data_IF_091265091799
#
_entry.id   IF_091265091799
#
_cell.length_a   1.000
_cell.length_b   1.000
_cell.length_c   1.000
_cell.angle_alpha   90.00
_cell.angle_beta   90.00
_cell.angle_gamma   90.00
#
_symmetry.space_group_name_H-M   'P 1'
#
loop_
_entity.id
_entity.type
_entity.pdbx_description
1 polymer ?
#
# COMPACT_ATOMS: atom_id res chain seq x y z
N UNK A 1 14.88 -14.59 7.02
CA UNK A 1 15.57 -13.96 8.02
C UNK A 1 16.28 -15.06 9.10
N UNK A 2 15.87 -16.29 8.89
CA UNK A 2 16.26 -17.36 9.67
C UNK A 2 16.35 -17.42 11.06
N UNK A 3 17.66 -17.83 11.88
CA UNK A 3 17.72 -17.67 12.98
C UNK A 3 18.57 -16.75 14.01
N UNK A 4 19.06 -15.44 12.74
CA UNK A 4 20.01 -15.04 13.08
C UNK A 4 19.54 -13.68 13.83
N UNK A 5 20.17 -13.35 15.12
CA UNK A 5 20.03 -12.00 15.87
C UNK A 5 21.44 -11.42 15.53
N UNK A 6 20.94 -9.79 16.17
CA UNK A 6 22.54 -8.91 16.04
C UNK A 6 21.77 -8.30 17.50
N UNK A 7 22.84 -7.20 18.02
CA UNK A 7 22.91 -6.63 19.32
C UNK A 7 23.56 -5.08 19.17
N UNK A 8 22.88 -4.12 18.72
CA UNK A 8 23.50 -2.70 17.97
C UNK A 8 23.94 -2.14 19.62
N UNK A 9 24.97 -1.59 19.46
CA UNK A 9 25.94 -0.91 20.28
C UNK A 9 25.85 0.35 20.29
N UNK A 10 25.00 0.96 19.36
CA UNK A 10 24.25 2.59 19.33
C UNK A 10 23.16 2.55 18.41
N UNK A 11 22.31 3.93 18.62
CA UNK A 11 21.38 3.48 17.73
C UNK A 11 21.48 3.45 15.88
N UNK A 12 20.81 2.85 15.11
CA UNK A 12 21.01 2.70 13.85
C UNK A 12 19.70 3.34 13.13
N UNK A 13 19.26 3.95 12.98
CA UNK A 13 18.05 4.71 12.34
C UNK A 13 18.10 3.79 10.69
N UNK A 14 18.99 3.31 10.21
CA UNK A 14 19.23 2.96 8.77
C UNK A 14 18.52 1.68 8.52
N UNK A 15 18.59 0.94 9.73
CA UNK A 15 17.98 -0.48 10.01
C UNK A 15 16.46 -0.48 10.61
N UNK A 16 15.63 0.98 10.55
CA UNK A 16 14.44 0.89 10.97
C UNK A 16 13.23 0.42 9.46
N UNK A 17 12.09 -0.24 9.60
CA UNK A 17 11.35 -0.66 9.06
C UNK A 17 12.01 -1.82 8.07
N UNK A 18 13.41 -1.93 8.48
CA UNK A 18 14.46 -3.60 7.80
C UNK A 18 13.59 -4.66 8.56
N UNK A 19 14.70 -4.39 9.96
CA UNK A 19 14.58 -5.28 10.92
C UNK A 19 13.74 -4.94 11.95
N UNK A 20 13.44 -6.32 12.44
CA UNK A 20 12.13 -6.50 13.85
C UNK A 20 13.47 -6.22 15.07
N UNK A 21 12.56 -5.20 16.00
CA UNK A 21 13.07 -4.88 17.11
C UNK A 21 12.27 -5.73 18.30
N UNK A 22 13.14 -6.60 19.06
CA UNK A 22 12.25 -7.61 19.56
C UNK A 22 12.74 -7.59 21.19
N UNK A 23 13.61 -6.52 21.59
CA UNK A 23 13.99 -6.37 23.06
C UNK A 23 15.50 -4.87 22.89
N UNK A 24 15.72 -5.10 24.23
CA UNK A 24 16.50 -3.56 24.38
C UNK A 24 17.43 -4.49 25.48
N UNK A 25 18.73 -4.13 25.70
CA UNK A 25 19.77 -4.32 26.28
C UNK A 25 19.51 -3.70 27.87
N UNK A 26 18.83 -4.39 28.66
CA UNK A 26 18.60 -3.51 30.31
C UNK A 26 19.91 -3.91 31.35
N UNK A 27 20.74 -4.54 31.05
CA UNK A 27 22.27 -4.96 32.37
C UNK A 27 23.18 -5.55 30.62
N UNK A 28 24.47 -4.90 31.29
CA UNK A 28 25.44 -5.75 30.74
C UNK A 28 25.60 -5.09 29.56
N UNK A 29 25.68 -3.61 28.92
CA UNK A 29 26.24 -2.96 28.07
C UNK A 29 27.52 -3.09 27.97
N UNK A 30 28.04 -2.74 28.37
CA UNK A 30 29.66 -3.46 28.72
C UNK A 30 30.18 -4.38 27.98
N UNK A 31 29.51 -5.64 28.62
CA UNK A 31 29.83 -6.76 27.96
C UNK A 31 29.36 -7.10 26.64
N UNK A 32 28.34 -6.54 26.39
CA UNK A 32 27.93 -6.38 24.65
C UNK A 32 29.28 -5.57 23.94
N UNK A 33 29.54 -4.47 24.17
CA UNK A 33 30.31 -3.58 23.62
C UNK A 33 32.00 -4.28 23.68
N UNK A 34 31.88 -4.77 24.56
CA UNK A 34 33.25 -5.90 24.69
C UNK A 34 33.35 -6.98 23.56
N UNK A 35 32.24 -7.59 23.21
CA UNK A 35 32.26 -8.65 22.13
C UNK A 35 33.10 -8.24 20.95
N UNK A 36 33.87 -9.51 20.80
CA UNK A 36 34.55 -9.62 19.52
C UNK A 36 34.30 -10.44 18.38
N UNK A 37 35.00 -10.34 17.29
CA UNK A 37 34.69 -12.06 16.39
C UNK A 37 35.72 -12.68 16.70
N UNK A 38 34.57 -13.91 16.80
CA UNK A 38 35.24 -15.32 17.50
C UNK A 38 34.58 -15.79 18.65
N UNK A 39 34.11 -14.39 19.19
CA UNK A 39 33.41 -15.00 21.02
C UNK A 39 32.18 -15.85 20.20
N UNK A 40 32.02 -16.79 21.55
CA UNK A 40 30.88 -18.05 21.08
C UNK A 40 30.33 -17.72 22.60
N UNK A 41 28.70 -17.86 21.83
CA UNK A 41 27.63 -17.79 22.67
C UNK A 41 27.69 -19.24 23.35
N UNK A 42 27.78 -19.58 24.84
CA UNK A 42 28.19 -20.39 25.66
C UNK A 42 26.86 -21.47 26.12
N UNK A 43 25.69 -19.79 26.47
CA UNK A 43 24.45 -20.70 27.07
C UNK A 43 23.44 -19.63 26.79
N UNK A 44 22.76 -19.58 26.47
CA UNK A 44 21.66 -18.70 26.60
C UNK A 44 20.27 -19.24 27.35
N UNK A 45 19.63 -18.22 28.23
CA UNK A 45 18.39 -18.61 29.30
C UNK A 45 17.44 -17.69 29.38
N UNK A 46 16.46 -18.01 29.08
CA UNK A 46 15.38 -17.78 28.90
C UNK A 46 14.30 -17.39 29.93
N UNK A 47 14.10 -16.33 30.66
CA UNK A 47 13.51 -15.91 32.11
C UNK A 47 11.86 -15.63 31.63
N UNK A 48 10.87 -16.15 31.77
CA UNK A 48 9.24 -16.26 31.17
C UNK A 48 9.35 -15.12 32.32
N UNK A 49 8.26 -14.03 32.35
CA UNK A 49 7.48 -13.29 33.35
C UNK A 49 5.86 -13.16 32.86
N UNK A 50 4.87 -13.40 34.05
CA UNK A 50 3.64 -13.16 33.53
C UNK A 50 2.98 -14.15 32.69
N UNK A 51 2.21 -14.10 32.92
CA UNK A 51 1.07 -15.50 32.84
C UNK A 51 1.20 -15.60 31.26
N UNK A 52 1.00 -14.49 30.40
CA UNK A 52 1.00 -15.05 28.90
C UNK A 52 2.36 -15.19 28.50
N UNK A 53 3.67 -14.86 28.86
CA UNK A 53 4.79 -15.72 28.89
C UNK A 53 5.09 -16.92 28.98
N UNK A 54 4.49 -17.20 30.36
CA UNK A 54 4.20 -18.73 30.44
C UNK A 54 3.28 -19.43 29.85
N UNK A 55 2.60 -19.21 29.72
CA UNK A 55 1.42 -19.99 28.56
C UNK A 55 1.89 -19.87 27.37
N UNK A 56 2.64 -19.22 26.49
CA UNK A 56 3.34 -19.14 25.32
C UNK A 56 4.33 -20.43 25.33
N UNK A 57 3.73 -21.10 24.19
CA UNK A 57 4.81 -22.13 22.93
C UNK A 57 5.27 -22.29 22.45
N UNK A 58 6.46 -22.40 22.52
CA UNK A 58 7.49 -22.26 21.69
C UNK A 58 7.74 -23.53 20.78
N UNK A 59 6.66 -24.73 21.06
CA UNK A 59 6.68 -25.53 19.72
C UNK A 59 6.31 -25.01 18.25
N UNK A 60 7.13 -26.29 17.61
CA UNK A 60 6.82 -26.16 15.90
C UNK A 60 5.35 -25.64 15.49
N UNK A 61 4.20 -26.74 16.42
CA UNK A 61 3.21 -26.35 15.97
C UNK A 61 2.62 -24.67 16.09
N UNK A 62 2.99 -24.33 17.50
CA UNK A 62 2.88 -23.11 17.57
C UNK A 62 3.19 -22.08 16.76
N UNK A 63 4.52 -22.51 16.19
CA UNK A 63 5.22 -21.55 15.45
C UNK A 63 4.73 -21.16 13.94
N UNK A 64 4.56 -22.76 13.44
CA UNK A 64 3.24 -22.63 12.22
C UNK A 64 1.91 -22.00 12.12
N UNK A 65 1.01 -22.11 13.44
CA UNK A 65 0.12 -21.23 13.76
C UNK A 65 0.31 -19.94 13.55
N UNK A 66 1.66 -19.18 14.43
CA UNK A 66 1.71 -17.92 14.51
C UNK A 66 2.26 -17.53 13.12
N UNK A 67 2.94 -18.20 12.15
CA UNK A 67 2.84 -17.93 10.81
C UNK A 67 1.97 -17.64 10.20
N UNK A 68 1.23 -18.55 9.86
CA UNK A 68 0.04 -18.50 9.43
C UNK A 68 -0.78 -17.58 9.34
N UNK A 69 -0.92 -17.21 10.90
CA UNK A 69 -1.79 -16.01 11.57
C UNK A 69 -1.30 -14.43 10.69
N UNK A 70 0.46 -14.61 10.22
CA UNK A 70 1.18 -13.46 9.76
C UNK A 70 0.89 -12.76 8.76
N UNK A 71 -0.28 -11.79 8.29
CA UNK A 71 -0.88 -11.44 7.15
C UNK A 71 0.69 -10.92 6.26
N UNK A 72 0.73 -11.09 5.23
CA UNK A 72 2.05 -10.53 4.80
C UNK A 72 1.68 -9.15 4.16
N UNK A 73 2.48 -8.39 3.66
CA UNK A 73 2.14 -6.39 3.55
C UNK A 73 1.29 -6.39 2.28
N UNK A 74 1.41 -7.74 1.34
CA UNK A 74 0.53 -7.60 0.06
C UNK A 74 -0.90 -8.20 0.56
N UNK A 75 -1.12 -9.03 1.06
CA UNK A 75 -2.27 -9.98 2.10
C UNK A 75 -3.30 -8.63 2.53
N UNK A 76 -2.47 -7.94 3.16
CA UNK A 76 -2.61 -6.88 4.26
C UNK A 76 -3.58 -5.70 3.32
N UNK A 77 -2.44 -4.90 2.48
CA UNK A 77 -2.90 -4.31 1.64
C UNK A 77 -4.47 -4.46 0.83
N UNK A 78 -4.14 -6.00 0.35
CA UNK A 78 -5.42 -6.72 -0.03
C UNK A 78 -6.63 -6.51 0.31
N UNK A 79 -6.43 -6.86 2.01
CA UNK A 79 -7.95 -7.02 2.67
C UNK A 79 -8.05 -5.07 3.04
N UNK A 80 -7.09 -4.44 3.08
CA UNK A 80 -7.55 -2.93 3.89
C UNK A 80 -8.39 -2.13 2.30
N UNK A 81 -7.65 -2.91 1.15
CA UNK A 81 -8.47 -2.34 0.60
C UNK A 81 -9.47 -2.49 -0.21
N UNK A 82 -10.03 -3.84 0.08
CA UNK A 82 -11.35 -4.84 -0.18
C UNK A 82 -12.13 -3.77 0.86
N UNK A 83 -11.99 -4.07 1.98
CA UNK A 83 -12.63 -3.24 2.70
C UNK A 83 -12.86 -1.78 2.80
N UNK A 84 -11.97 -1.40 2.24
CA UNK A 84 -12.07 0.28 1.60
C UNK A 84 -13.24 0.57 0.59
N UNK A 85 -12.64 -0.37 -0.28
CA UNK A 85 -14.14 -0.26 -1.51
C UNK A 85 -15.46 -0.68 -0.99
N UNK A 86 -15.89 -1.59 0.08
CA UNK A 86 -16.61 -1.99 0.61
C UNK A 86 -17.80 -1.20 1.10
N UNK A 87 -16.82 0.02 2.12
CA UNK A 87 -16.87 1.08 2.54
C UNK A 87 -17.71 2.04 1.42
N UNK A 88 -16.57 2.44 1.08
CA UNK A 88 -16.88 3.60 -0.29
C UNK A 88 -18.21 3.02 -1.40
N UNK A 89 -18.65 1.70 -1.50
CA UNK A 89 -19.79 1.67 -2.60
C UNK A 89 -20.93 1.53 -1.76
N UNK A 90 -20.94 1.98 -0.54
CA UNK A 90 -22.28 2.30 0.68
C UNK A 90 -22.19 3.76 0.26
N UNK A 91 -21.71 5.04 -0.24
CA UNK A 91 -21.45 5.91 0.14
C UNK A 91 -22.32 6.80 -0.95
N UNK A 92 -23.36 7.87 -0.43
CA UNK A 92 -23.95 8.51 -1.68
C UNK A 92 -23.32 9.03 -3.12
N UNK A 93 -23.95 8.39 -4.33
CA UNK A 93 -23.68 9.62 -5.09
C UNK A 93 -22.27 8.48 -5.82
N UNK A 94 -22.15 7.38 -4.99
CA UNK A 94 -20.69 6.44 -5.67
C UNK A 94 -21.41 5.55 -6.59
N UNK A 95 -20.89 5.27 -7.41
CA UNK A 95 -21.71 3.89 -8.73
C UNK A 95 -20.39 2.94 -8.40
N UNK A 96 -20.71 1.97 -9.40
CA UNK A 96 -19.61 1.07 -9.25
C UNK A 96 -20.13 0.24 -10.55
N UNK A 97 -18.78 -0.23 -11.50
CA UNK A 97 -19.42 -1.09 -12.35
C UNK A 97 -18.80 -2.43 -12.81
N UNK A 98 -19.21 -3.28 -13.43
CA UNK A 98 -18.73 -5.07 -13.58
C UNK A 98 -17.93 -4.82 -12.77
N UNK A 99 -16.65 -4.48 -13.52
CA UNK A 99 -14.91 -4.92 -13.48
C UNK A 99 -14.40 -4.35 -11.75
N UNK A 100 -15.84 -3.84 -10.97
CA UNK A 100 -15.47 -3.41 -9.34
C UNK A 100 -15.11 -2.01 -9.52
N UNK A 101 -14.91 -1.41 -10.60
CA UNK A 101 -14.43 0.42 -10.41
C UNK A 101 -15.22 0.74 -9.66
N UNK A 102 -15.12 1.53 -9.00
CA UNK A 102 -16.23 2.64 -8.08
C UNK A 102 -15.80 4.21 -8.34
N UNK A 103 -16.72 4.71 -8.36
CA UNK A 103 -16.81 6.09 -8.83
C UNK A 103 -17.79 7.02 -8.58
N UNK A 104 -17.35 8.32 -8.43
CA UNK A 104 -18.33 9.81 -7.99
C UNK A 104 -18.04 10.81 -9.42
N UNK A 105 -18.68 10.84 -9.34
CA UNK A 105 -19.16 12.29 -10.52
C UNK A 105 -19.54 13.05 -9.14
N UNK A 106 -17.95 14.42 -9.63
CA UNK A 106 -18.56 15.43 -8.95
C UNK A 106 -18.58 16.85 -9.97
N UNK A 107 -18.67 16.77 -10.83
CA UNK A 107 -18.84 17.86 -11.99
C UNK A 107 -19.23 17.00 -12.89
N UNK A 108 -20.41 17.09 -13.64
CA UNK A 108 -21.13 16.61 -14.91
C UNK A 108 -20.17 17.30 -16.21
N UNK A 109 -19.86 16.74 -17.20
CA UNK A 109 -19.02 17.39 -18.28
C UNK A 109 -20.26 17.66 -19.04
N UNK A 110 -20.07 18.86 -20.10
CA UNK A 110 -21.00 18.65 -21.23
C UNK A 110 -20.81 17.84 -22.92
N UNK A 111 -19.27 17.88 -22.70
CA UNK A 111 -18.97 17.70 -23.75
C UNK A 111 -18.92 16.43 -24.20
N UNK A 112 -17.99 15.30 -25.40
CA UNK A 112 -18.18 13.96 -25.84
C UNK A 112 -17.44 13.40 -24.52
N UNK A 113 -17.68 11.87 -25.11
CA UNK A 113 -16.88 11.05 -23.92
C UNK A 113 -15.81 10.45 -25.09
N UNK A 114 -14.79 10.15 -24.38
CA UNK A 114 -13.78 9.32 -25.15
C UNK A 114 -13.90 8.27 -24.90
N UNK A 115 -13.15 7.79 -26.34
CA UNK A 115 -13.23 6.24 -26.36
C UNK A 115 -11.68 5.99 -26.56
N UNK A 116 -11.60 4.65 -25.93
CA UNK A 116 -10.38 3.59 -25.71
C UNK A 116 -9.04 4.21 -26.74
N UNK A 117 -9.73 4.51 -27.72
CA UNK A 117 -8.14 4.62 -28.44
C UNK A 117 -7.89 6.29 -28.64
N UNK A 118 -8.54 7.38 -27.98
CA UNK A 118 -8.05 8.72 -28.10
C UNK A 118 -7.37 9.12 -26.74
N UNK A 119 -6.62 9.78 -27.37
CA UNK A 119 -5.64 10.85 -26.32
C UNK A 119 -6.59 11.57 -25.29
N UNK A 120 -6.40 11.43 -24.40
CA UNK A 120 -6.61 12.79 -23.02
C UNK A 120 -5.98 13.81 -22.68
N UNK A 121 -6.22 14.79 -22.24
CA UNK A 121 -5.31 15.36 -21.38
C UNK A 121 -5.96 16.00 -20.05
N UNK A 122 -5.41 15.20 -18.50
CA UNK A 122 -6.42 15.45 -17.48
C UNK A 122 -5.55 16.15 -16.42
N UNK A 123 -6.08 16.60 -15.57
CA UNK A 123 -5.58 17.02 -14.19
C UNK A 123 -5.99 15.92 -13.71
N UNK A 124 -5.17 15.46 -12.24
CA UNK A 124 -5.73 14.86 -11.75
C UNK A 124 -4.63 14.42 -10.49
N UNK A 125 -5.30 14.23 -9.10
CA UNK A 125 -4.44 13.63 -8.12
C UNK A 125 -4.40 12.30 -7.81
N UNK A 126 -3.07 11.45 -8.03
CA UNK A 126 -3.70 9.84 -7.31
C UNK A 126 -2.84 9.74 -6.01
N UNK A 127 -4.13 9.26 -4.87
CA UNK A 127 -3.30 8.67 -3.60
C UNK A 127 -3.36 6.96 -3.35
N UNK A 128 -2.98 7.02 -2.28
CA UNK A 128 -3.70 5.51 -1.51
C UNK A 128 -4.52 5.94 -0.61
N UNK A 129 -5.22 5.12 -0.47
CA UNK A 129 -6.26 5.05 1.07
C UNK A 129 -5.69 5.31 2.18
N UNK A 130 -4.41 5.82 2.57
CA UNK A 130 -4.01 6.35 3.72
C UNK A 130 -4.00 7.67 3.36
N UNK A 131 -4.39 8.22 2.30
CA UNK A 131 -4.44 9.95 1.93
C UNK A 131 -3.23 10.24 1.37
N UNK A 132 -2.04 9.43 1.53
CA UNK A 132 -0.57 9.72 0.97
C UNK A 132 -0.32 10.33 -0.82
N UNK A 133 -0.24 11.06 -0.72
CA UNK A 133 -0.64 11.44 -3.14
C UNK A 133 0.92 11.05 -3.16
N UNK A 134 0.59 10.43 -4.35
CA UNK A 134 2.01 9.35 -5.07
C UNK A 134 2.10 9.99 -6.65
N UNK A 135 1.48 10.81 -6.93
CA UNK A 135 1.65 11.59 -8.23
C UNK A 135 0.35 12.98 -8.11
N UNK A 136 0.49 14.28 -8.87
CA UNK A 136 -0.32 15.00 -9.00
C UNK A 136 0.08 15.64 -9.93
N UNK A 137 -0.83 15.92 -11.05
CA UNK A 137 -0.74 16.93 -12.30
C UNK A 137 -1.05 18.36 -11.47
N UNK A 138 -1.79 18.14 -10.89
CA UNK A 138 -1.82 19.89 -10.09
C UNK A 138 -1.29 20.31 -9.92
N UNK A 139 -0.51 19.32 -8.49
CA UNK A 139 1.27 19.73 -7.87
C UNK A 139 2.29 20.47 -9.22
N UNK A 140 2.08 19.83 -9.96
CA UNK A 140 2.92 20.10 -11.36
C UNK A 140 2.66 21.36 -11.90
N UNK A 141 1.50 21.91 -11.68
CA UNK A 141 0.75 22.97 -12.33
C UNK A 141 0.16 22.96 -13.77
N UNK A 142 0.71 21.37 -14.15
CA UNK A 142 0.62 21.61 -15.59
C UNK A 142 0.00 20.11 -15.87
N UNK A 143 -1.44 20.12 -16.83
CA UNK A 143 -2.18 18.44 -16.69
C UNK A 143 -1.13 17.94 -18.07
N UNK A 144 -1.52 16.79 -17.82
CA UNK A 144 -0.44 15.31 -18.38
C UNK A 144 -1.70 14.80 -19.48
N UNK A 145 -1.30 14.69 -20.72
CA UNK A 145 -1.79 14.03 -21.57
C UNK A 145 -1.13 12.32 -21.85
N UNK A 146 -2.14 11.46 -21.83
CA UNK A 146 -2.05 9.89 -21.87
C UNK A 146 -3.07 9.18 -23.37
N UNK A 147 -2.50 8.34 -23.87
CA UNK A 147 -3.28 8.02 -24.77
C UNK A 147 -4.07 6.87 -23.90
N UNK A 148 -5.44 7.18 -24.01
CA UNK A 148 -6.02 6.45 -22.90
C UNK A 148 -6.19 4.05 -23.10
N UNK A 149 -5.23 4.07 -23.95
CA UNK A 149 -5.14 2.50 -24.19
C UNK A 149 -3.93 2.16 -23.34
N UNK A 150 -3.18 3.07 -23.30
CA UNK A 150 -1.63 2.98 -22.13
C UNK A 150 -1.41 3.53 -21.24
N UNK A 151 -3.00 3.78 -20.43
CA UNK A 151 -3.21 3.62 -18.94
C UNK A 151 -3.67 2.29 -17.93
N UNK A 152 -3.69 2.58 -16.82
CA UNK A 152 -4.45 1.16 -15.95
C UNK A 152 -5.73 1.28 -16.28
N UNK A 153 -6.14 -0.40 -15.91
CA UNK A 153 -7.55 -0.14 -16.56
C UNK A 153 -8.62 0.50 -16.07
N UNK A 154 -8.44 0.82 -14.91
CA UNK A 154 -9.14 1.35 -14.16
C UNK A 154 -9.72 2.87 -14.82
N UNK A 155 -8.34 3.59 -15.30
CA UNK A 155 -8.61 4.63 -15.77
C UNK A 155 -8.78 4.51 -17.69
N UNK A 156 -8.70 3.55 -18.21
CA UNK A 156 -9.34 3.41 -19.13
C UNK A 156 -10.78 3.17 -19.52
N UNK A 157 -11.34 2.61 -18.48
CA UNK A 157 -13.04 2.18 -18.16
C UNK A 157 -13.29 3.76 -17.90
N UNK A 158 -12.57 3.88 -16.69
CA UNK A 158 -13.37 5.16 -15.95
C UNK A 158 -13.57 6.55 -16.70
N UNK A 159 -12.19 6.73 -17.60
CA UNK A 159 -12.36 8.05 -18.31
C UNK A 159 -13.80 8.29 -19.52
N UNK A 160 -13.85 6.58 -19.67
CA UNK A 160 -15.00 6.69 -20.67
C UNK A 160 -16.11 6.85 -20.09
N UNK A 161 -16.22 6.65 -19.04
CA UNK A 161 -17.95 6.98 -18.13
C UNK A 161 -17.35 8.79 -18.02
N UNK A 162 -16.78 9.30 -18.17
CA UNK A 162 -16.72 10.90 -18.35
C UNK A 162 -17.07 11.53 -19.44
N UNK A 163 -17.25 12.87 -19.25
CA UNK A 163 -17.74 13.33 -20.45
C UNK A 163 -16.51 14.66 -20.21
N UNK A 164 -15.92 15.38 -21.23
CA UNK A 164 -15.17 16.65 -21.57
C UNK A 164 -15.87 17.48 -20.45
N UNK A 165 -14.77 18.10 -19.76
CA UNK A 165 -15.22 19.02 -18.74
C UNK A 165 -15.71 18.90 -17.30
N UNK A 166 -16.04 17.27 -17.32
CA UNK A 166 -16.36 16.79 -16.06
C UNK A 166 -14.90 16.13 -15.45
N UNK A 167 -15.63 16.36 -14.20
CA UNK A 167 -14.59 16.06 -12.57
C UNK A 167 -15.12 14.75 -11.91
N UNK A 168 -14.28 13.79 -12.14
CA UNK A 168 -14.90 12.49 -10.86
C UNK A 168 -13.57 12.00 -9.71
N UNK A 169 -14.18 11.37 -8.93
CA UNK A 169 -13.41 10.23 -7.95
C UNK A 169 -13.58 8.96 -9.00
N UNK A 170 -11.57 8.24 -9.25
CA UNK A 170 -12.24 7.23 -9.48
C UNK A 170 -11.65 6.28 -7.64
N UNK A 171 -12.13 4.93 -7.38
CA UNK A 171 -11.41 4.48 -6.36
C UNK A 171 -11.37 2.73 -7.56
N UNK A 172 -10.04 2.79 -7.19
CA UNK A 172 -9.66 1.50 -8.02
C UNK A 172 -9.10 0.47 -7.16
N UNK A 173 -9.96 -0.84 -7.29
CA UNK A 173 -9.09 -1.95 -6.78
C UNK A 173 -7.76 -2.13 -7.55
N UNK A 174 -6.99 -3.35 -7.08
CA UNK A 174 -5.39 -3.02 -7.06
C UNK A 174 -5.27 -4.12 -8.48
N UNK A 175 -6.53 -4.85 -9.21
CA UNK A 175 -6.63 -5.85 -10.18
C UNK A 175 -6.65 -4.77 -11.64
N UNK A 176 -7.40 -3.65 -11.40
CA UNK A 176 -7.67 -2.19 -12.53
C UNK A 176 -5.94 -1.63 -12.19
N UNK A 177 -5.36 -1.80 -11.42
CA UNK A 177 -4.18 -0.99 -11.37
C UNK A 177 -3.02 -1.63 -11.32
N UNK A 178 -1.80 -2.03 -10.42
CA UNK A 178 -0.97 -2.01 -10.27
C UNK A 178 -0.46 -3.89 -9.77
N UNK A 179 -2.01 -4.20 -9.57
CA UNK A 179 -1.72 -5.38 -9.07
C UNK A 179 -0.80 -5.69 -7.79
N UNK A 180 -0.34 -7.10 -8.13
CA UNK A 180 0.59 -7.60 -6.74
C UNK A 180 2.38 -6.88 -6.88
N UNK A 181 2.37 -6.26 -7.98
CA UNK A 181 3.61 -5.79 -8.07
C UNK A 181 3.95 -4.51 -7.58
N UNK A 182 2.37 -3.75 -7.32
CA UNK A 182 2.39 -2.47 -7.00
C UNK A 182 3.47 -1.36 -8.23
N UNK A 183 3.93 -0.37 -7.82
CA UNK A 183 4.62 0.49 -8.74
C UNK A 183 5.86 1.47 -8.09
N UNK A 184 7.01 1.29 -8.75
CA UNK A 184 8.14 2.46 -8.57
C UNK A 184 8.09 2.25 -6.75
N UNK A 185 8.03 1.80 -6.30
CA UNK A 185 8.54 1.55 -4.36
C UNK A 185 7.58 2.46 -4.04
N UNK A 186 6.48 3.42 -4.33
CA UNK A 186 5.52 4.52 -3.85
C UNK A 186 4.39 3.85 -3.64
N UNK A 187 3.98 3.01 -5.08
CA UNK A 187 2.49 2.20 -4.94
C UNK A 187 2.63 0.75 -4.37
N UNK A 188 2.38 0.36 -3.09
CA UNK A 188 2.46 -0.90 -2.30
C UNK A 188 1.54 -1.88 -3.19
N UNK A 189 2.45 -3.45 -3.18
CA UNK A 189 1.59 -4.54 -3.89
C UNK A 189 0.46 -4.48 -3.33
N UNK A 190 -0.74 -4.72 -4.16
CA UNK A 190 -2.35 -4.74 -3.77
C UNK A 190 -2.79 -4.03 -3.63
N UNK A 191 -2.24 -2.09 -3.85
CA UNK A 191 -2.84 -1.37 -2.95
C UNK A 191 -4.10 -0.49 -4.17
N UNK A 192 -5.26 -0.10 -3.37
CA UNK A 192 -6.36 0.27 -3.87
C UNK A 192 -5.57 1.77 -4.01
N UNK A 193 -6.45 2.28 -5.37
CA UNK A 193 -6.08 3.70 -5.67
C UNK A 193 -7.36 4.37 -5.47
N UNK A 194 -6.63 5.71 -5.36
CA UNK A 194 -7.80 6.70 -5.09
C UNK A 194 -7.55 7.95 -6.51
N UNK A 195 -8.51 8.29 -7.47
CA UNK A 195 -7.63 9.35 -8.23
C UNK A 195 -9.21 10.33 -8.37
N UNK A 196 -8.65 11.55 -7.92
CA UNK A 196 -9.60 12.92 -8.40
C UNK A 196 -8.89 13.39 -9.61
N UNK A 197 -10.29 13.29 -10.95
CA UNK A 197 -9.37 13.62 -12.02
C UNK A 197 -10.47 14.68 -12.91
N UNK A 198 -9.90 15.57 -13.61
CA UNK A 198 -10.87 16.24 -14.23
C UNK A 198 -10.04 16.29 -15.97
N UNK A 199 -11.33 15.75 -16.77
CA UNK A 199 -11.42 15.46 -17.96
C UNK A 199 -11.02 17.09 -18.73
N UNK A 200 -10.03 17.54 -18.96
CA UNK A 200 -9.90 18.88 -19.90
C UNK A 200 -10.20 18.57 -21.41
N UNK A 201 -9.45 17.84 -22.06
CA UNK A 201 -9.33 17.13 -23.41
C UNK A 201 -9.13 16.17 -24.23
N UNK A 202 -10.04 16.15 -25.12
CA UNK A 202 -10.21 14.79 -26.33
C UNK A 202 -9.53 14.90 -27.29
N UNK A 203 -8.70 14.01 -27.52
CA UNK A 203 -7.82 14.06 -29.24
C UNK A 203 -7.82 12.84 -29.96
#
# INVERSE_FOLDING_TARGET
NGSQFFITHKATPWLDGKHTVFGNVIKGQDVVDAIAKGDKINKVSIKRVGEKANAFKSDEAQFAKLRASIKTPNEKNKAEGDAFLTKIKTEDGVKTTESGLAYKVLTEGTGASPKSTDQVTVHYTGKLISGKVFDSSVERGQPATFPLNRVIPGWTEGLQLMKKGGKSVFYIPSNLAYGERGAGGVIPPNATLIFEVELKEIK
#
